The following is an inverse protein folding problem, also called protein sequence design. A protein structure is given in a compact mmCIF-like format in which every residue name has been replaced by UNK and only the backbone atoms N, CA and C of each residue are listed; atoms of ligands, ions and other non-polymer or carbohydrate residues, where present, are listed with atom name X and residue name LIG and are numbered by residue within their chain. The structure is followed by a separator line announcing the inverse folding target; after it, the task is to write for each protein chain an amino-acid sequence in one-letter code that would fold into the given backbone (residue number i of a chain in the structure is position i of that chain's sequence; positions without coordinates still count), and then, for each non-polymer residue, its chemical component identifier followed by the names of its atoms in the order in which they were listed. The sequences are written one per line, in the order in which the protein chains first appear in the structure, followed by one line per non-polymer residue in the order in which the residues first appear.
data_IF_486990112512
#
_entry.id   IF_486990112512
#
_cell.length_a   1.000
_cell.length_b   1.000
_cell.length_c   1.000
_cell.angle_alpha   90.00
_cell.angle_beta   90.00
_cell.angle_gamma   90.00
#
_symmetry.space_group_name_H-M   'P 1'
#
loop_
_entity.id
_entity.type
_entity.pdbx_description
1 polymer ?
#
# COMPACT_ATOMS: atom_id res chain seq x y z
N UNK A 1 0.55 36.40 15.04
CA UNK A 1 -0.16 35.16 14.52
C UNK A 1 0.44 34.44 13.23
N UNK A 2 1.18 33.54 13.51
CA UNK A 2 1.85 32.89 12.08
C UNK A 2 1.12 31.81 12.28
N UNK A 3 0.87 31.67 10.99
CA UNK A 3 0.28 30.62 9.91
C UNK A 3 0.96 29.35 10.09
N UNK A 4 0.89 28.05 10.74
CA UNK A 4 1.43 26.58 10.57
C UNK A 4 1.46 26.66 8.83
N UNK A 5 2.52 26.62 8.15
CA UNK A 5 2.78 25.93 7.00
C UNK A 5 3.02 24.77 7.42
N UNK A 6 2.25 23.58 6.97
CA UNK A 6 2.92 22.09 7.46
C UNK A 6 3.24 21.98 5.84
N UNK A 7 4.10 21.95 5.02
CA UNK A 7 4.86 21.52 3.81
C UNK A 7 4.90 20.20 4.48
N UNK A 8 4.59 19.03 3.62
CA UNK A 8 5.03 17.76 3.42
C UNK A 8 6.15 17.86 2.41
N UNK A 9 7.23 17.48 2.67
CA UNK A 9 8.71 17.62 1.67
C UNK A 9 8.16 16.15 1.02
N UNK A 10 7.95 16.19 0.02
CA UNK A 10 7.71 15.54 -1.27
C UNK A 10 9.27 15.69 -1.61
N UNK A 11 10.79 14.87 -1.41
CA UNK A 11 12.17 15.12 -2.37
C UNK A 11 11.76 14.42 -3.61
N UNK A 12 11.70 15.65 -4.64
CA UNK A 12 11.43 15.51 -6.04
C UNK A 12 12.92 15.49 -6.41
N UNK A 13 13.37 14.23 -7.17
CA UNK A 13 13.77 14.81 -8.82
C UNK A 13 14.98 14.03 -8.81
N UNK A 14 14.10 13.38 -9.83
CA UNK A 14 15.99 12.65 -10.75
C UNK A 14 16.06 10.91 -10.76
N UNK A 15 15.32 9.71 -10.82
CA UNK A 15 15.57 9.08 -11.37
C UNK A 15 14.33 7.74 -11.56
N UNK A 16 13.77 7.69 -12.51
CA UNK A 16 12.94 6.69 -12.38
C UNK A 16 11.10 6.99 -12.07
N UNK A 17 9.93 7.07 -11.81
CA UNK A 17 9.12 7.64 -11.26
C UNK A 17 7.85 6.25 -11.61
N UNK A 18 8.78 5.20 -11.60
CA UNK A 18 8.02 3.96 -11.35
C UNK A 18 8.34 3.03 -10.27
N UNK A 19 7.78 2.72 -9.32
CA UNK A 19 8.11 1.89 -8.08
C UNK A 19 7.52 1.82 -7.19
N UNK A 20 7.87 3.40 -6.35
CA UNK A 20 7.25 3.89 -4.90
C UNK A 20 6.39 3.55 -4.38
N UNK A 21 4.91 3.50 -4.70
CA UNK A 21 4.06 3.94 -4.24
C UNK A 21 3.67 2.29 -3.85
N UNK A 22 3.37 1.05 -4.18
CA UNK A 22 3.28 -0.41 -3.58
C UNK A 22 3.92 -0.73 -2.30
N UNK A 23 4.62 0.27 -1.62
CA UNK A 23 5.49 -0.13 -0.40
C UNK A 23 5.71 1.29 0.64
N UNK A 24 4.55 1.13 1.39
CA UNK A 24 4.51 1.98 2.62
C UNK A 24 6.25 2.08 3.62
N UNK A 25 6.74 3.15 3.17
CA UNK A 25 8.33 2.68 3.64
C UNK A 25 8.27 4.38 4.79
N UNK A 26 8.38 3.14 5.81
CA UNK A 26 8.63 4.46 6.71
C UNK A 26 9.92 4.88 7.28
N UNK A 27 10.75 5.23 7.19
CA UNK A 27 11.76 5.88 7.54
C UNK A 27 12.09 5.62 8.91
N UNK A 28 12.52 5.16 9.89
CA UNK A 28 12.39 5.18 11.24
C UNK A 28 13.12 6.12 11.93
N UNK A 29 14.24 6.74 11.55
CA UNK A 29 14.99 7.67 12.03
C UNK A 29 14.83 8.92 12.14
N UNK A 30 13.67 9.45 10.89
CA UNK A 30 13.24 10.19 10.92
C UNK A 30 11.64 10.49 11.84
N UNK A 31 11.50 9.61 12.55
CA UNK A 31 9.95 9.49 13.25
C UNK A 31 10.60 9.34 14.30
N UNK A 32 12.13 9.90 14.86
CA UNK A 32 12.74 9.22 16.18
C UNK A 32 12.99 8.00 16.79
N UNK A 33 12.66 7.00 15.66
CA UNK A 33 13.91 5.78 15.92
C UNK A 33 11.98 4.48 16.08
N UNK A 34 12.39 3.29 15.59
CA UNK A 34 11.72 2.35 15.55
C UNK A 34 10.60 2.18 16.25
N UNK A 35 10.82 2.54 18.09
CA UNK A 35 10.06 2.60 18.94
C UNK A 35 8.77 3.46 18.75
N UNK A 36 8.65 4.36 18.28
CA UNK A 36 8.01 5.81 17.88
C UNK A 36 6.81 5.71 16.51
N UNK A 37 7.75 4.92 15.38
CA UNK A 37 6.97 4.14 14.50
C UNK A 37 5.98 2.96 14.92
N UNK A 38 6.65 2.15 16.01
CA UNK A 38 5.82 1.04 16.78
C UNK A 38 4.25 1.44 17.40
N UNK A 39 4.62 2.82 18.01
CA UNK A 39 3.46 3.69 18.54
C UNK A 39 2.64 4.42 17.56
N UNK A 40 2.93 5.30 16.47
CA UNK A 40 2.09 5.43 15.54
C UNK A 40 1.67 4.32 15.17
N UNK A 41 1.99 3.29 15.07
CA UNK A 41 1.35 2.24 13.83
C UNK A 41 0.19 1.21 14.99
N UNK A 42 0.63 1.14 16.17
CA UNK A 42 -0.52 0.98 17.11
C UNK A 42 -1.54 1.91 17.42
N UNK A 43 -1.58 3.34 17.23
CA UNK A 43 -2.50 3.88 17.30
C UNK A 43 -3.60 3.97 15.73
N UNK A 44 -2.73 3.81 15.12
CA UNK A 44 -3.77 3.51 13.76
C UNK A 44 -3.84 1.61 13.45
N UNK A 45 -3.53 0.75 14.32
CA UNK A 45 -3.89 -0.17 14.04
C UNK A 45 -5.34 -0.52 15.09
N UNK A 46 -5.24 0.45 16.44
CA UNK A 46 -6.21 0.03 16.84
C UNK A 46 -7.55 1.44 16.35
N UNK A 47 -7.20 2.48 15.88
CA UNK A 47 -8.12 3.05 14.50
C UNK A 47 -9.08 2.06 13.50
N UNK A 48 -8.59 1.19 12.93
CA UNK A 48 -8.73 0.18 12.07
C UNK A 48 -9.33 -1.27 12.85
N UNK A 49 -9.19 -1.51 14.21
CA UNK A 49 -9.34 -2.28 15.03
C UNK A 49 -11.22 -3.03 14.40
N UNK A 50 -12.33 -2.44 13.82
CA UNK A 50 -13.55 -2.44 13.88
C UNK A 50 -13.41 -2.51 12.02
N UNK A 51 -12.75 -2.33 10.92
CA UNK A 51 -12.78 -1.75 9.82
C UNK A 51 -11.94 -2.89 9.14
N UNK A 52 -11.81 -4.11 9.02
CA UNK A 52 -10.77 -4.49 8.21
C UNK A 52 -11.32 -4.23 6.27
N UNK A 53 -10.04 -3.89 5.95
CA UNK A 53 -10.22 -3.46 4.51
C UNK A 53 -10.81 -4.24 3.48
N UNK A 54 -11.91 -4.22 2.69
CA UNK A 54 -12.46 -4.79 1.83
C UNK A 54 -11.51 -5.03 0.36
N UNK A 55 -10.37 -4.40 0.47
CA UNK A 55 -9.61 -4.69 -0.71
C UNK A 55 -9.27 -6.04 -0.86
N UNK A 56 -8.88 -7.05 -2.06
CA UNK A 56 -8.26 -8.18 -2.11
C UNK A 56 -6.91 -8.37 -1.85
N UNK A 57 -6.50 -9.13 -1.32
CA UNK A 57 -4.89 -9.19 -0.34
C UNK A 57 -3.89 -8.78 -1.13
N UNK A 58 -4.01 -9.06 -2.18
CA UNK A 58 -3.19 -9.22 -3.52
C UNK A 58 -3.09 -7.56 -3.87
N UNK A 59 -3.81 -6.58 -3.16
CA UNK A 59 -3.84 -5.30 -2.81
C UNK A 59 -3.30 -5.01 -1.75
N UNK A 60 -3.11 -5.28 -0.67
CA UNK A 60 -2.82 -4.74 0.46
C UNK A 60 -1.25 -4.28 1.05
N UNK A 61 -1.42 -3.20 1.27
CA UNK A 61 0.09 -2.01 1.27
C UNK A 61 1.32 -3.51 1.85
N UNK A 62 2.10 -3.53 1.50
CA UNK A 62 3.43 -3.77 2.53
C UNK A 62 4.41 -2.72 2.75
N UNK A 63 4.83 -3.16 4.81
CA UNK A 63 4.98 -2.00 5.35
C UNK A 63 7.05 -2.40 5.29
N UNK A 64 7.67 -1.31 4.79
CA UNK A 64 8.79 -1.51 5.40
C UNK A 64 9.41 -0.34 6.58
N UNK A 65 9.69 -0.77 7.89
CA UNK A 65 9.85 0.37 8.65
C UNK A 65 11.54 -0.07 8.36
N UNK A 66 12.21 1.31 7.77
CA UNK A 66 13.74 1.25 7.98
C UNK A 66 14.10 1.90 8.71
N UNK A 67 15.17 1.08 8.88
CA UNK A 67 16.42 1.68 10.00
C UNK A 67 17.75 1.96 9.84
N UNK A 68 18.61 2.72 10.01
CA UNK A 68 19.84 3.07 9.95
C UNK A 68 20.46 1.80 10.70
N UNK A 69 21.57 1.58 10.16
CA UNK A 69 22.37 0.56 10.96
C UNK A 69 23.73 0.89 10.11
N UNK A 70 24.40 1.19 10.90
CA UNK A 70 25.96 1.11 10.77
C UNK A 70 26.75 0.37 11.52
N UNK A 71 26.69 -1.01 11.52
CA UNK A 71 26.94 -1.92 12.10
C UNK A 71 27.94 -3.13 11.41
N UNK A 72 29.28 -2.94 11.27
CA UNK A 72 29.64 -4.51 11.00
C UNK A 72 29.36 -5.73 10.85
N UNK A 73 28.12 -6.04 11.59
CA UNK A 73 27.25 -6.58 11.94
C UNK A 73 26.37 -7.38 10.59
N UNK A 74 26.01 -8.59 10.45
CA UNK A 74 25.31 -8.88 9.27
C UNK A 74 24.10 -8.82 10.24
N UNK A 75 22.92 -7.86 9.43
CA UNK A 75 21.64 -7.31 9.90
C UNK A 75 20.71 -8.56 9.82
N UNK A 76 20.09 -9.29 10.84
CA UNK A 76 19.15 -10.12 11.13
C UNK A 76 17.43 -9.92 10.33
N UNK A 77 16.86 -9.24 9.33
CA UNK A 77 16.15 -8.73 8.95
C UNK A 77 14.48 -9.60 10.10
N UNK A 78 14.83 -11.27 9.98
CA UNK A 78 13.71 -11.74 10.71
C UNK A 78 13.89 -11.34 12.22
N UNK A 79 15.06 -10.93 12.72
CA UNK A 79 15.06 -10.83 14.50
C UNK A 79 14.77 -9.50 14.83
N UNK A 80 15.01 -8.46 13.43
CA UNK A 80 14.24 -7.11 13.78
C UNK A 80 13.04 -6.79 13.44
N UNK A 81 12.49 -7.73 12.62
CA UNK A 81 10.95 -7.65 12.62
C UNK A 81 10.42 -8.17 13.53
N UNK A 82 11.26 -9.41 14.32
CA UNK A 82 10.18 -9.79 15.19
C UNK A 82 9.98 -8.84 16.83
N UNK A 83 11.35 -8.36 16.76
CA UNK A 83 11.67 -7.54 18.04
C UNK A 83 10.44 -6.37 17.95
N UNK A 84 10.55 -5.87 16.41
CA UNK A 84 9.40 -4.62 16.40
C UNK A 84 8.46 -5.28 16.77
N UNK A 85 7.76 -6.33 16.03
CA UNK A 85 6.30 -6.86 16.23
C UNK A 85 5.98 -7.11 17.91
N UNK A 86 7.12 -7.36 18.69
CA UNK A 86 7.14 -7.44 20.41
C UNK A 86 6.40 -6.06 20.57
N UNK A 87 7.49 -5.15 19.78
CA UNK A 87 7.31 -3.55 20.53
C UNK A 87 6.14 -2.94 20.60
N UNK A 88 5.72 -2.49 19.14
CA UNK A 88 4.20 -2.57 18.55
C UNK A 88 3.28 -3.31 19.67
N UNK A 89 3.43 -4.60 19.74
CA UNK A 89 2.19 -5.70 20.68
C UNK A 89 1.75 -4.91 21.98
N UNK A 90 3.30 -4.62 22.52
CA UNK A 90 3.10 -3.61 24.01
C UNK A 90 2.89 -2.19 23.55
N UNK A 91 3.21 -1.50 22.66
CA UNK A 91 2.31 -0.14 22.20
C UNK A 91 0.99 -0.18 22.47
N UNK A 92 0.56 -1.36 21.62
CA UNK A 92 -0.86 -1.41 20.89
C UNK A 92 -1.68 -1.39 22.44
N UNK A 93 -1.35 -2.93 23.48
CA UNK A 93 -1.77 -3.07 24.36
C UNK A 93 -1.74 -1.45 25.32
N UNK A 94 -0.61 -1.00 25.60
CA UNK A 94 -0.55 0.27 26.11
C UNK A 94 -2.00 1.36 25.87
N UNK A 95 -2.03 1.72 24.67
CA UNK A 95 -2.76 2.77 24.36
C UNK A 95 -4.16 2.25 24.09
N UNK A 96 -4.30 1.07 23.81
CA UNK A 96 -5.90 0.54 24.03
C UNK A 96 -6.62 0.63 25.21
N UNK A 97 -5.59 0.08 26.46
CA UNK A 97 -6.01 0.59 27.52
C UNK A 97 -6.46 1.77 27.98
N UNK A 98 -5.41 2.82 27.24
CA UNK A 98 -5.79 4.17 27.63
C UNK A 98 -7.24 4.49 26.87
N UNK A 99 -7.23 4.04 25.50
CA UNK A 99 -8.21 4.73 24.50
C UNK A 99 -9.50 4.09 25.11
N UNK A 100 -9.54 3.09 25.62
CA UNK A 100 -11.12 2.17 25.84
C UNK A 100 -11.66 2.07 27.49
N UNK A 101 -10.44 2.86 28.72
CA UNK A 101 -10.81 2.89 29.80
C UNK A 101 -10.95 1.33 30.72
N UNK A 102 -10.30 -0.12 29.48
CA UNK A 102 -10.49 -0.74 29.73
C UNK A 102 -9.29 -1.75 30.76
N UNK A 103 -9.61 -2.69 31.73
CA UNK A 103 -8.72 -3.31 32.02
C UNK A 103 -7.61 -4.65 30.63
N UNK A 104 -8.71 -4.74 29.46
CA UNK A 104 -8.70 -5.95 28.30
C UNK A 104 -7.16 -5.79 28.09
N UNK A 105 -6.29 -6.57 28.04
CA UNK A 105 -4.73 -6.91 27.40
C UNK A 105 -5.49 -7.46 25.93
N UNK A 106 -4.65 -6.66 24.93
CA UNK A 106 -4.80 -6.46 23.61
C UNK A 106 -3.71 -7.62 23.58
N UNK A 107 -4.12 -9.08 23.24
CA UNK A 107 -2.81 -10.20 22.96
C UNK A 107 -2.20 -9.66 21.75
N UNK A 108 -0.81 -10.20 21.56
CA UNK A 108 -0.46 -10.51 20.50
C UNK A 108 -0.65 -10.98 19.21
N UNK A 109 -1.58 -12.50 19.30
CA UNK A 109 -2.10 -12.74 18.46
C UNK A 109 -3.34 -11.85 18.04
N UNK A 110 -4.12 -10.90 18.90
CA UNK A 110 -5.36 -9.74 18.20
C UNK A 110 -4.26 -8.34 17.19
N UNK A 111 -3.02 -8.58 17.91
CA UNK A 111 -2.61 -7.03 16.57
C UNK A 111 -2.34 -7.83 15.71
N UNK A 112 -1.47 -9.25 15.36
CA UNK A 112 -1.17 -10.05 13.98
C UNK A 112 -2.50 -9.72 13.31
N UNK A 113 -3.24 -10.21 14.02
CA UNK A 113 -4.74 -10.53 13.62
C UNK A 113 -5.27 -9.49 12.56
N UNK A 114 -5.31 -8.21 13.20
CA UNK A 114 -5.14 -6.99 13.05
C UNK A 114 -4.42 -6.02 11.72
N UNK A 115 -3.29 -6.67 12.06
CA UNK A 115 -1.95 -6.20 10.87
C UNK A 115 -2.03 -6.80 9.56
N UNK A 116 -2.75 -8.14 9.46
CA UNK A 116 -2.53 -9.29 8.92
C UNK A 116 -4.42 -9.15 7.86
N UNK A 117 -5.12 -7.95 8.43
CA UNK A 117 -6.20 -7.51 7.64
C UNK A 117 -6.10 -6.31 7.39
N UNK A 118 -4.62 -5.66 7.28
CA UNK A 118 -4.62 -4.39 6.59
C UNK A 118 -3.18 -4.44 5.80
N UNK A 119 -2.42 -5.16 5.90
CA UNK A 119 -1.39 -4.83 5.35
C UNK A 119 -1.33 -6.25 4.87
N UNK A 120 -0.26 -6.42 3.69
CA UNK A 120 0.22 -7.33 2.93
C UNK A 120 1.70 -7.84 3.43
N UNK A 121 2.28 -7.70 4.54
CA UNK A 121 3.24 -7.98 5.59
C UNK A 121 3.94 -6.61 6.35
N UNK A 122 4.49 -6.80 7.43
CA UNK A 122 5.59 -6.01 7.76
C UNK A 122 7.31 -6.28 7.52
N UNK A 123 8.05 -5.50 7.51
CA UNK A 123 9.44 -6.08 7.63
C UNK A 123 9.96 -5.07 8.10
N UNK A 124 11.43 -5.26 9.11
CA UNK A 124 12.08 -3.83 9.61
C UNK A 124 13.51 -4.21 8.73
N UNK A 125 13.84 -3.17 8.11
CA UNK A 125 14.91 -3.25 6.60
C UNK A 125 15.73 -2.16 7.13
N UNK A 126 17.44 -2.59 7.37
CA UNK A 126 18.39 -1.54 7.89
C UNK A 126 18.71 -1.37 5.80
N UNK A 127 19.04 0.42 6.28
CA UNK A 127 19.90 0.87 6.07
C UNK A 127 20.97 1.53 6.03
N UNK A 128 21.97 1.58 5.12
CA UNK A 128 23.14 2.31 5.35
C UNK A 128 23.64 4.10 5.86
N UNK A 129 24.46 4.33 6.38
CA UNK A 129 24.67 6.29 6.51
C UNK A 129 24.79 6.34 5.30
N UNK A 130 24.11 7.63 5.38
CA UNK A 130 23.87 8.35 3.54
C UNK A 130 25.15 8.52 3.07
N UNK A 131 26.61 8.76 3.72
CA UNK A 131 27.88 8.30 3.85
C UNK A 131 28.28 7.43 3.14
N UNK A 132 27.90 6.31 3.21
CA UNK A 132 28.23 4.71 3.15
C UNK A 132 29.12 4.51 1.83
N UNK A 133 29.44 3.62 1.06
CA UNK A 133 29.75 3.55 0.04
C UNK A 133 28.61 2.59 -0.74
N UNK A 134 28.38 2.94 -1.99
CA UNK A 134 27.52 1.81 -2.72
C UNK A 134 27.21 0.93 -2.41
N UNK A 135 28.40 -0.04 -2.27
CA UNK A 135 28.11 -1.56 -1.86
C UNK A 135 26.99 -2.15 -0.94
N UNK A 136 27.35 -0.91 0.22
CA UNK A 136 26.54 -1.07 1.58
C UNK A 136 25.06 -0.87 0.96
N UNK A 137 24.78 -0.18 -0.22
CA UNK A 137 22.91 -0.15 -0.52
C UNK A 137 22.85 -0.64 -1.48
N UNK A 138 23.71 -1.91 -1.95
CA UNK A 138 23.05 -2.76 -2.66
C UNK A 138 22.02 -3.88 -2.12
N UNK A 139 22.28 -4.08 -1.29
CA UNK A 139 21.32 -5.30 -0.20
C UNK A 139 19.66 -4.26 -0.16
N UNK A 140 19.54 -3.10 0.42
CA UNK A 140 18.43 -2.34 0.20
C UNK A 140 17.68 -2.29 -1.16
N UNK A 141 18.39 -1.96 -1.99
CA UNK A 141 18.48 -1.48 -3.44
C UNK A 141 17.28 -3.26 -3.59
N UNK A 142 18.19 -4.38 -3.95
CA UNK A 142 18.12 -5.71 -4.37
C UNK A 142 16.86 -5.95 -3.80
N UNK A 143 16.79 -5.69 -2.01
CA UNK A 143 15.49 -5.79 -1.08
C UNK A 143 14.57 -5.40 -2.39
N UNK A 144 14.46 -3.76 -2.38
CA UNK A 144 13.16 -3.21 -2.76
C UNK A 144 12.85 -3.52 -4.19
N UNK A 145 13.63 -4.12 -4.90
CA UNK A 145 13.68 -4.57 -6.48
C UNK A 145 13.02 -5.56 -6.09
N UNK A 146 13.30 -6.88 -4.90
CA UNK A 146 12.72 -7.75 -5.07
C UNK A 146 11.40 -7.98 -4.76
N UNK A 147 10.85 -7.33 -3.29
CA UNK A 147 9.87 -7.01 -2.99
C UNK A 147 8.74 -6.30 -3.95
N UNK A 148 9.10 -5.00 -4.82
CA UNK A 148 8.23 -4.89 -6.06
C UNK A 148 8.34 -5.93 -6.92
N UNK A 149 8.93 -7.02 -7.09
CA UNK A 149 9.45 -8.25 -8.57
C UNK A 149 7.47 -8.96 -7.56
N UNK A 150 8.39 -9.54 -6.75
CA UNK A 150 6.71 -10.16 -6.42
C UNK A 150 5.60 -9.50 -5.92
N UNK A 151 5.45 -8.44 -5.69
CA UNK A 151 4.16 -7.85 -5.07
C UNK A 151 3.72 -7.42 -7.49
N UNK A 152 4.58 -7.50 -7.83
CA UNK A 152 3.76 -7.16 -9.64
C UNK A 152 3.71 -8.79 -9.77
N UNK A 153 4.24 -9.93 -9.71
CA UNK A 153 3.78 -11.17 -10.09
C UNK A 153 2.51 -11.71 -9.44
N UNK A 154 2.40 -11.19 -8.28
CA UNK A 154 1.07 -11.47 -7.55
C UNK A 154 -0.10 -10.06 -8.24
N UNK A 155 0.11 -9.30 -8.62
CA UNK A 155 -0.94 -8.57 -9.28
C UNK A 155 -1.25 -9.20 -10.65
N UNK A 156 -0.18 -9.65 -11.54
CA UNK A 156 -0.10 -10.45 -12.69
C UNK A 156 -0.90 -11.80 -12.49
N UNK A 157 -0.73 -12.29 -11.21
CA UNK A 157 -1.87 -13.92 -10.93
C UNK A 157 -2.99 -13.30 -10.91
N UNK A 158 -3.12 -12.72 -10.27
CA UNK A 158 -4.87 -12.15 -9.65
C UNK A 158 -5.76 -11.18 -10.62
N UNK A 159 -4.70 -10.79 -11.64
CA UNK A 159 -5.15 -10.61 -12.71
C UNK A 159 -5.44 -8.89 -12.52
N UNK A 160 -5.18 -8.18 -11.01
CA UNK A 160 -5.27 -6.82 -11.24
C UNK A 160 -4.54 -5.92 -11.57
N UNK A 161 -5.13 -5.20 -12.73
CA UNK A 161 -3.91 -3.93 -13.54
C UNK A 161 -4.24 -2.52 -12.57
N UNK A 162 -5.34 -2.67 -11.62
CA UNK A 162 -5.43 -1.21 -10.74
C UNK A 162 -4.56 -1.33 -9.91
N UNK A 163 -3.79 -0.11 -9.57
CA UNK A 163 -2.94 -0.32 -8.46
C UNK A 163 -3.29 1.50 -7.96
N UNK A 164 -3.17 1.90 -6.64
CA UNK A 164 -3.16 3.26 -5.92
C UNK A 164 -2.92 4.60 -6.67
N UNK A 165 -2.37 4.25 -7.82
CA UNK A 165 -2.27 5.71 -8.56
C UNK A 165 -3.44 5.62 -9.28
N UNK A 166 -4.11 4.35 -9.86
CA UNK A 166 -5.39 4.34 -10.27
C UNK A 166 -6.51 5.23 -9.18
N UNK A 167 -6.44 4.69 -8.11
CA UNK A 167 -7.54 5.36 -7.43
C UNK A 167 -7.51 6.31 -6.59
N UNK A 168 -6.06 7.15 -6.78
CA UNK A 168 -5.66 8.82 -6.69
C UNK A 168 -6.63 9.35 -7.42
N UNK A 169 -6.24 8.80 -8.93
CA UNK A 169 -6.31 9.72 -10.42
C UNK A 169 -8.57 9.43 -10.15
N UNK A 170 -8.96 8.33 -9.85
CA UNK A 170 -10.19 7.66 -9.65
C UNK A 170 -11.17 9.34 -8.85
N UNK A 171 -9.99 9.33 -7.23
CA UNK A 171 -10.90 10.24 -6.16
C UNK A 171 -10.63 11.26 -6.94
N UNK A 172 -9.73 11.91 -7.49
CA UNK A 172 -9.58 13.12 -8.01
C UNK A 172 -10.16 13.80 -8.75
N UNK A 173 -10.72 12.68 -9.53
CA UNK A 173 -12.25 12.69 -10.80
C UNK A 173 -13.50 12.61 -9.83
N UNK A 174 -13.57 11.71 -8.74
CA UNK A 174 -14.98 11.70 -8.70
C UNK A 174 -14.75 13.07 -7.40
N UNK A 175 -13.73 13.78 -6.43
CA UNK A 175 -14.26 15.20 -6.36
C UNK A 175 -14.49 16.20 -7.23
N UNK A 176 -13.31 16.00 -8.10
CA UNK A 176 -14.02 17.36 -9.44
C UNK A 176 -15.35 16.99 -9.65
N UNK A 177 -15.82 15.89 -9.82
CA UNK A 177 -17.49 15.85 -10.22
C UNK A 177 -18.43 16.37 -9.15
N UNK A 178 -18.22 15.68 -8.33
CA UNK A 178 -19.34 16.34 -7.10
C UNK A 178 -19.18 17.77 -6.71
N UNK A 179 -18.04 18.46 -7.04
CA UNK A 179 -18.16 19.72 -6.90
C UNK A 179 -18.70 20.39 -8.00
N UNK A 180 -18.86 19.47 -9.10
CA UNK A 180 -19.94 20.49 -10.46
C UNK A 180 -21.34 19.59 -10.41
N UNK A 181 -21.17 18.30 -10.10
CA UNK A 181 -22.84 17.65 -10.16
C UNK A 181 -23.20 16.90 -9.09
N UNK A 182 -24.02 16.60 -8.26
CA UNK A 182 -24.32 15.83 -7.03
C UNK A 182 -25.36 15.02 -7.01
N UNK A 183 -26.25 15.54 -8.30
CA UNK A 183 -27.15 14.91 -8.54
C UNK A 183 -27.11 13.58 -9.44
N UNK A 184 -26.68 13.51 -10.72
CA UNK A 184 -26.11 12.45 -11.13
C UNK A 184 -24.86 11.41 -10.43
N UNK A 185 -25.43 9.80 -10.25
CA UNK A 185 -24.30 8.90 -10.32
C UNK A 185 -23.23 9.55 -10.77
N UNK A 186 -21.70 9.41 -10.26
CA UNK A 186 -20.56 9.17 -10.59
C UNK A 186 -20.30 7.44 -11.18
N UNK A 187 -19.73 7.69 -12.19
CA UNK A 187 -19.50 6.32 -13.05
C UNK A 187 -18.14 6.02 -13.18
N UNK A 188 -17.34 5.45 -12.60
CA UNK A 188 -15.94 5.61 -12.55
C UNK A 188 -15.35 5.17 -14.26
N UNK A 189 -16.22 4.22 -14.79
CA UNK A 189 -16.26 3.41 -16.05
C UNK A 189 -15.81 4.73 -17.06
N UNK A 190 -16.74 5.84 -16.79
CA UNK A 190 -17.24 6.84 -17.52
C UNK A 190 -15.98 7.65 -17.26
N UNK A 191 -15.50 7.82 -16.22
CA UNK A 191 -14.97 9.11 -15.60
C UNK A 191 -13.36 8.34 -16.49
N UNK A 192 -12.71 7.62 -16.14
CA UNK A 192 -11.40 6.58 -16.96
C UNK A 192 -11.36 6.95 -18.48
N UNK A 193 -12.51 7.34 -18.92
CA UNK A 193 -12.37 7.00 -20.29
C UNK A 193 -12.71 8.56 -20.74
N UNK A 194 -12.54 9.71 -20.30
CA UNK A 194 -12.57 11.26 -20.61
C UNK A 194 -11.26 11.30 -21.43
N UNK A 195 -10.37 10.82 -20.82
CA UNK A 195 -9.14 11.17 -21.36
C UNK A 195 -8.42 9.87 -22.48
N UNK A 196 -9.31 8.84 -22.62
CA UNK A 196 -8.71 7.80 -23.37
C UNK A 196 -10.02 6.71 -23.53
N UNK A 197 -10.53 7.52 -24.84
CA UNK A 197 -12.26 7.09 -25.49
C UNK A 197 -11.77 5.68 -26.33
N UNK A 198 -12.53 5.11 -26.08
CA UNK A 198 -12.93 3.48 -26.36
C UNK A 198 -12.64 3.81 -27.93
N UNK A 199 -11.66 2.78 -28.49
CA UNK A 199 -11.65 2.89 -30.08
C UNK A 199 -13.00 2.54 -30.48
N UNK A 200 -13.38 3.10 -31.96
CA UNK A 200 -14.25 2.68 -33.08
C UNK A 200 -14.09 0.90 -33.19
N UNK A 201 -14.64 0.21 -32.12
CA UNK A 201 -14.30 -0.94 -32.90
C UNK A 201 -14.13 -1.96 -31.25
N UNK A 202 -13.78 -1.59 -30.14
CA UNK A 202 -14.07 -2.16 -29.03
C UNK A 202 -15.07 -2.80 -28.92
N UNK A 203 -16.48 -2.83 -28.96
CA UNK A 203 -17.32 -3.32 -28.72
C UNK A 203 -17.22 -4.70 -29.11
N UNK A 204 -16.84 -4.65 -30.98
CA UNK A 204 -16.73 -5.62 -31.75
C UNK A 204 -16.02 -6.48 -31.15
N UNK A 205 -14.79 -6.06 -30.90
CA UNK A 205 -13.52 -7.00 -30.16
C UNK A 205 -14.14 -7.26 -29.35
N UNK A 206 -14.55 -6.58 -28.27
CA UNK A 206 -14.71 -7.61 -26.58
C UNK A 206 -15.97 -8.48 -26.61
N UNK A 207 -16.91 -8.52 -28.18
CA UNK A 207 -18.07 -9.24 -28.40
C UNK A 207 -17.46 -10.67 -29.17
N UNK A 208 -15.95 -10.71 -29.55
CA UNK A 208 -15.78 -11.33 -30.33
C UNK A 208 -14.37 -12.18 -29.15
N UNK A 209 -14.00 -11.82 -28.03
CA UNK A 209 -12.96 -11.82 -27.10
C UNK A 209 -14.04 -12.86 -26.32
N UNK A 210 -15.37 -12.05 -25.67
CA UNK A 210 -16.51 -13.08 -24.81
C UNK A 210 -17.23 -14.19 -25.52
N UNK A 211 -16.98 -14.55 -26.94
CA UNK A 211 -17.28 -15.80 -27.60
C UNK A 211 -16.16 -17.18 -27.05
N UNK A 212 -15.17 -16.37 -27.07
CA UNK A 212 -13.70 -17.57 -26.61
C UNK A 212 -13.56 -18.24 -25.53
N UNK A 213 -14.72 -17.10 -24.37
CA UNK A 213 -14.25 -17.36 -23.38
C UNK A 213 -15.71 -18.07 -22.91
N UNK A 214 -15.17 -19.15 -22.04
CA UNK A 214 -15.95 -20.50 -21.28
C UNK A 214 -17.19 -19.83 -20.47
N UNK A 215 -18.19 -19.89 -20.46
CA UNK A 215 -19.04 -19.92 -18.85
C UNK A 215 -18.50 -19.74 -17.62
N UNK A 216 -17.77 -20.82 -17.31
CA UNK A 216 -17.27 -20.84 -15.92
C UNK A 216 -15.97 -20.06 -15.83
N UNK A 217 -15.27 -19.30 -16.90
CA UNK A 217 -14.32 -18.04 -16.85
C UNK A 217 -14.72 -16.55 -16.78
N UNK A 218 -16.17 -16.33 -17.45
CA UNK A 218 -16.53 -15.41 -17.48
C UNK A 218 -16.96 -14.78 -16.26
N UNK A 219 -17.18 -14.73 -15.18
CA UNK A 219 -17.43 -14.50 -14.30
C UNK A 219 -15.54 -14.46 -13.29
N UNK A 220 -15.17 -15.50 -13.22
CA UNK A 220 -13.71 -15.05 -12.43
C UNK A 220 -12.37 -15.15 -13.38
N UNK A 221 -12.48 -15.12 -14.33
CA UNK A 221 -11.38 -14.71 -14.87
C UNK A 221 -12.21 -12.94 -15.82
N UNK A 222 -12.82 -13.39 -17.24
CA UNK A 222 -12.86 -12.82 -18.25
C UNK A 222 -13.74 -11.04 -17.21
N UNK A 223 -14.43 -11.01 -16.42
CA UNK A 223 -15.04 -9.87 -15.65
C UNK A 223 -13.87 -9.11 -15.25
N UNK A 224 -13.09 -9.56 -14.30
CA UNK A 224 -11.75 -9.20 -13.56
C UNK A 224 -11.17 -8.91 -14.34
N UNK A 225 -10.52 -9.13 -15.36
CA UNK A 225 -9.81 -8.83 -16.78
C UNK A 225 -10.01 -7.53 -17.16
N UNK A 226 -11.55 -7.18 -17.38
CA UNK A 226 -11.64 -6.60 -18.39
C UNK A 226 -12.02 -5.28 -17.40
N UNK A 227 -12.55 -5.37 -16.07
CA UNK A 227 -12.99 -4.73 -15.48
C UNK A 227 -11.21 -4.21 -15.11
N UNK A 228 -10.45 -4.36 -15.21
CA UNK A 228 -9.19 -4.22 -14.53
C UNK A 228 -8.39 -3.64 -15.79
N UNK A 229 -8.61 -3.91 -16.73
CA UNK A 229 -7.90 -3.12 -17.98
C UNK A 229 -8.57 -1.94 -18.77
N UNK A 230 -9.76 -1.88 -18.05
CA UNK A 230 -10.83 -0.92 -18.15
C UNK A 230 -10.25 0.47 -17.34
N UNK A 231 -9.45 0.59 -16.18
CA UNK A 231 -9.78 1.24 -15.16
C UNK A 231 -7.70 1.56 -15.36
N UNK A 232 -7.13 0.72 -15.62
CA UNK A 232 -5.73 0.64 -15.86
C UNK A 232 -5.50 2.15 -16.92
N UNK A 233 -6.30 2.07 -17.41
CA UNK A 233 -6.31 3.28 -18.93
C UNK A 233 -6.22 4.46 -18.54
N UNK A 234 -6.39 4.85 -17.40
CA UNK A 234 -6.98 6.30 -17.04
C UNK A 234 -6.01 7.00 -16.48
#
# INVERSE_FOLDING_TARGET
MPRSDYTWITPRAGLGDLILQEHQNLFADDLGGPSTVAELLALCLLGFSNRPTDLPLSTYPRLLVLHQWDNNEVWGEDIATRNFLRILARKAEKKHGILTGTNRKLKQSEVESILTAQFGGLRVVAYPHIQSPYRSWKHIRTRILKDSDELQARIRQEYIAFNTHHFKDFFSLAYQYFCVDIVTPFCFVRASRIQNALPPGFVTHLRSFLKLVSPVQLLNFAAPVIASAFMFDS
#
